data_IF_018552568048
#
_entry.id   IF_018552568048
#
_cell.length_a   1.000
_cell.length_b   1.000
_cell.length_c   1.000
_cell.angle_alpha   90.00
_cell.angle_beta   90.00
_cell.angle_gamma   90.00
#
_symmetry.space_group_name_H-M   'P 1'
#
loop_
_entity.id
_entity.type
_entity.pdbx_description
1 polymer ?
#
# COMPACT_ATOMS: atom_id res chain seq x y z
N UNK A 1 -14.33 10.08 -27.75
CA UNK A 1 -14.32 9.00 -26.77
C UNK A 1 -13.38 8.98 -25.83
N UNK A 2 -13.55 10.82 -25.62
CA UNK A 2 -12.49 11.25 -24.12
C UNK A 2 -13.33 11.65 -22.85
N UNK A 3 -14.97 10.91 -22.96
CA UNK A 3 -15.42 11.25 -21.80
C UNK A 3 -16.42 10.21 -20.73
N UNK A 4 -15.33 9.55 -20.38
CA UNK A 4 -14.95 7.70 -19.86
C UNK A 4 -15.09 7.93 -18.58
N UNK A 5 -14.31 8.99 -17.50
CA UNK A 5 -14.26 9.07 -16.23
C UNK A 5 -14.62 10.07 -15.73
N UNK A 6 -16.07 10.23 -15.64
CA UNK A 6 -17.32 10.93 -15.15
C UNK A 6 -17.32 10.97 -13.57
N UNK A 7 -17.52 12.40 -12.94
CA UNK A 7 -17.37 13.02 -11.83
C UNK A 7 -17.32 11.48 -10.53
N UNK A 8 -18.89 10.54 -11.11
CA UNK A 8 -19.24 9.37 -10.45
C UNK A 8 -18.01 8.65 -10.08
N UNK A 9 -17.73 8.03 -11.56
CA UNK A 9 -16.45 6.76 -11.46
C UNK A 9 -15.03 7.50 -10.26
N UNK A 10 -14.99 8.91 -10.65
CA UNK A 10 -13.66 9.03 -9.79
C UNK A 10 -13.95 9.00 -7.72
N UNK A 11 -14.85 9.59 -7.75
CA UNK A 11 -15.85 9.45 -6.17
C UNK A 11 -15.74 7.73 -6.01
N UNK A 12 -16.04 7.08 -6.68
CA UNK A 12 -16.02 5.48 -6.57
C UNK A 12 -14.64 4.91 -6.00
N UNK A 13 -13.33 5.22 -7.17
CA UNK A 13 -12.16 5.01 -6.88
C UNK A 13 -11.48 5.48 -5.32
N UNK A 14 -11.52 6.80 -5.30
CA UNK A 14 -12.03 7.48 -4.19
C UNK A 14 -11.56 6.56 -3.26
N UNK A 15 -13.10 6.42 -2.88
CA UNK A 15 -13.41 5.64 -1.74
C UNK A 15 -12.66 4.49 -1.96
N UNK A 16 -12.46 3.91 -2.72
CA UNK A 16 -12.09 2.12 -3.18
C UNK A 16 -10.63 2.08 -2.81
N UNK A 17 -9.51 3.52 -3.32
CA UNK A 17 -8.23 3.47 -2.41
C UNK A 17 -8.35 4.06 -0.71
N UNK A 18 -9.21 4.87 -0.77
CA UNK A 18 -8.92 5.53 0.89
C UNK A 18 -9.74 3.57 1.94
N UNK A 19 -10.19 3.25 1.24
CA UNK A 19 -10.89 1.17 1.54
C UNK A 19 -9.87 0.26 1.70
N UNK A 20 -8.72 0.50 0.56
CA UNK A 20 -7.55 -0.39 0.63
C UNK A 20 -6.55 0.62 1.44
N UNK A 21 -6.35 1.54 1.71
CA UNK A 21 -5.45 2.01 2.52
C UNK A 21 -5.42 2.18 3.88
N UNK A 22 -6.73 1.83 4.57
CA UNK A 22 -7.60 1.68 5.78
C UNK A 22 -7.06 0.37 5.91
N UNK A 23 -7.45 -0.88 5.10
CA UNK A 23 -6.44 -2.29 5.38
C UNK A 23 -8.46 -2.38 5.58
N UNK A 24 -9.61 -1.89 5.62
CA UNK A 24 -10.83 -2.63 5.74
C UNK A 24 -11.33 -3.51 4.47
N UNK A 25 -11.83 -5.00 4.61
CA UNK A 25 -11.64 -5.96 3.82
C UNK A 25 -13.24 -5.47 3.76
N UNK A 26 -13.99 -5.33 4.81
CA UNK A 26 -15.61 -6.08 4.31
C UNK A 26 -15.57 -4.74 3.91
N UNK A 27 -15.21 -3.57 4.42
CA UNK A 27 -15.65 -2.73 3.24
C UNK A 27 -15.46 -2.85 1.51
N UNK A 28 -14.17 -3.16 1.47
CA UNK A 28 -13.85 -2.99 0.34
C UNK A 28 -14.61 -4.20 -0.65
N UNK A 29 -15.15 -4.97 0.09
CA UNK A 29 -15.89 -6.43 -0.45
C UNK A 29 -17.32 -6.10 -0.63
N UNK A 30 -18.07 -4.97 -0.04
CA UNK A 30 -19.40 -4.61 0.02
C UNK A 30 -18.99 -3.69 -0.96
N UNK A 31 -18.40 -2.46 -1.56
CA UNK A 31 -18.16 -2.04 -2.56
C UNK A 31 -18.09 -2.64 -3.78
N UNK A 32 -17.55 -3.89 -3.84
CA UNK A 32 -16.91 -5.05 -5.05
C UNK A 32 -18.59 -5.54 -5.04
N UNK A 33 -19.05 -6.10 -3.95
CA UNK A 33 -20.58 -6.41 -4.15
C UNK A 33 -21.84 -5.49 -5.04
N UNK A 34 -21.54 -3.92 -4.90
CA UNK A 34 -21.92 -2.90 -5.06
C UNK A 34 -21.99 -2.87 -6.81
N UNK A 35 -20.66 -2.64 -6.90
CA UNK A 35 -19.92 -2.48 -8.30
C UNK A 35 -20.85 -3.76 -9.10
N UNK A 36 -20.85 -4.83 -9.15
CA UNK A 36 -21.34 -6.31 -9.76
C UNK A 36 -22.79 -6.19 -9.68
N UNK A 37 -23.35 -5.61 -8.84
CA UNK A 37 -24.83 -5.39 -8.39
C UNK A 37 -25.41 -4.44 -9.49
N UNK A 38 -24.44 -3.17 -9.76
CA UNK A 38 -24.65 -1.99 -10.52
C UNK A 38 -24.54 -2.91 -12.52
N UNK A 39 -23.96 -3.95 -12.49
CA UNK A 39 -24.10 -4.32 -13.59
C UNK A 39 -22.38 -4.18 -14.98
N UNK A 40 -21.55 -3.59 -13.51
CA UNK A 40 -20.29 -2.70 -13.84
C UNK A 40 -18.89 -4.48 -14.57
N UNK A 41 -17.99 -4.11 -15.86
CA UNK A 41 -17.38 -5.30 -15.87
C UNK A 41 -16.20 -5.10 -14.96
N UNK A 42 -16.13 -5.52 -14.02
CA UNK A 42 -14.80 -6.04 -13.12
C UNK A 42 -13.18 -5.89 -14.07
N UNK A 43 -13.35 -6.33 -15.13
CA UNK A 43 -12.30 -6.18 -16.16
C UNK A 43 -11.82 -4.34 -16.44
N UNK A 44 -12.87 -4.34 -16.94
CA UNK A 44 -13.32 -2.56 -16.84
C UNK A 44 -12.79 -1.90 -16.16
N UNK A 45 -13.64 -2.06 -14.86
CA UNK A 45 -13.04 -1.35 -13.41
C UNK A 45 -12.23 -1.37 -13.04
N UNK A 46 -11.25 -2.16 -13.23
CA UNK A 46 -9.41 -2.52 -12.64
C UNK A 46 -8.60 -1.68 -13.47
N UNK A 47 -9.49 -1.79 -14.94
CA UNK A 47 -8.13 -0.65 -15.79
C UNK A 47 -8.49 0.73 -15.30
N UNK A 48 -9.71 0.77 -15.22
CA UNK A 48 -10.15 2.82 -14.81
C UNK A 48 -9.83 2.95 -13.80
N UNK A 49 -9.34 2.14 -12.73
CA UNK A 49 -8.53 2.02 -11.97
C UNK A 49 -7.31 2.53 -11.28
N UNK A 50 -6.80 1.19 -12.57
CA UNK A 50 -5.27 1.56 -12.74
C UNK A 50 -4.78 3.00 -13.49
N UNK A 51 -5.84 3.49 -14.76
CA UNK A 51 -5.69 4.72 -14.61
C UNK A 51 -5.96 5.93 -13.80
N UNK A 52 -6.55 5.75 -12.81
CA UNK A 52 -7.33 6.58 -11.61
C UNK A 52 -5.87 7.13 -10.80
N UNK A 53 -4.95 5.78 -10.55
CA UNK A 53 -4.18 5.55 -9.83
C UNK A 53 -2.63 6.24 -10.32
N UNK A 54 -2.45 5.62 -11.55
CA UNK A 54 -1.01 6.26 -12.84
C UNK A 54 -1.64 7.95 -12.49
N UNK A 55 -3.23 8.94 -12.65
CA UNK A 55 -3.09 10.29 -12.86
C UNK A 55 -3.04 10.75 -11.18
N UNK A 56 -3.04 9.96 -9.79
CA UNK A 56 -2.19 10.43 -9.08
C UNK A 56 -0.56 10.17 -9.03
N UNK A 57 0.03 9.30 -8.85
CA UNK A 57 0.92 9.33 -9.67
C UNK A 57 1.69 10.00 -10.70
N UNK A 58 0.87 10.78 -11.56
CA UNK A 58 1.40 11.94 -11.95
C UNK A 58 1.23 13.41 -11.94
N UNK A 59 0.39 13.61 -10.69
CA UNK A 59 0.49 14.42 -9.80
C UNK A 59 1.43 14.49 -8.61
N UNK A 60 1.55 13.75 -8.38
CA UNK A 60 2.66 13.60 -7.14
C UNK A 60 4.38 14.02 -7.42
N UNK A 61 4.48 13.37 -8.75
CA UNK A 61 6.08 13.63 -9.41
C UNK A 61 6.08 14.36 -10.46
N UNK A 62 4.89 15.19 -10.62
CA UNK A 62 4.99 16.64 -11.50
C UNK A 62 5.14 17.98 -10.60
N UNK A 63 6.66 18.21 -10.87
CA UNK A 63 7.03 19.67 -10.07
C UNK A 63 5.30 21.01 -10.75
N UNK A 64 5.55 20.79 -11.72
CA UNK A 64 4.48 22.02 -12.67
C UNK A 64 3.27 21.78 -12.72
N UNK A 65 2.44 22.54 -11.78
CA UNK A 65 1.16 22.13 -11.67
C UNK A 65 0.36 22.77 -13.10
N UNK A 66 0.64 23.65 -13.66
CA UNK A 66 0.28 23.76 -15.10
C UNK A 66 0.02 22.93 -16.27
N UNK A 67 1.57 22.31 -15.83
CA UNK A 67 1.57 20.74 -16.92
C UNK A 67 0.93 19.46 -16.72
N UNK A 68 0.28 19.67 -15.42
CA UNK A 68 -0.45 18.55 -15.15
C UNK A 68 -2.33 18.64 -15.75
N UNK A 69 -2.54 19.60 -15.91
CA UNK A 69 -3.78 19.81 -16.55
C UNK A 69 -3.69 19.74 -18.12
N UNK A 70 -3.06 19.83 -18.61
CA UNK A 70 -2.49 19.10 -20.02
C UNK A 70 -2.20 17.85 -20.55
N UNK A 71 -2.05 17.05 -19.25
CA UNK A 71 -1.23 15.61 -19.53
C UNK A 71 -2.36 15.03 -18.71
N UNK A 72 -3.47 15.43 -17.79
CA UNK A 72 -4.37 14.71 -17.23
C UNK A 72 -5.94 15.25 -17.81
N UNK A 73 -6.42 14.35 -18.62
CA UNK A 73 -7.62 14.85 -19.57
C UNK A 73 -8.90 14.55 -18.28
N UNK A 74 -8.69 15.70 -16.76
CA UNK A 74 -10.09 16.00 -16.26
C UNK A 74 -10.71 17.07 -16.45
N UNK A 75 -11.87 16.82 -15.81
CA UNK A 75 -12.31 18.16 -15.35
C UNK A 75 -12.02 19.29 -14.27
N UNK A 76 -11.89 20.35 -14.20
CA UNK A 76 -10.96 21.04 -12.84
C UNK A 76 -11.73 20.81 -11.65
N UNK A 77 -13.03 20.35 -11.31
CA UNK A 77 -13.34 20.01 -9.85
C UNK A 77 -12.99 18.37 -9.47
N UNK A 78 -12.91 17.66 -10.60
CA UNK A 78 -12.35 16.07 -10.35
C UNK A 78 -10.53 16.02 -10.14
N UNK A 79 -9.82 17.29 -10.72
CA UNK A 79 -8.51 17.30 -10.33
C UNK A 79 -8.16 17.92 -8.64
N UNK A 80 -9.07 18.54 -8.22
CA UNK A 80 -8.51 19.00 -7.18
C UNK A 80 -9.17 17.78 -6.12
N UNK A 81 -10.00 16.77 -6.09
CA UNK A 81 -10.06 15.95 -5.62
C UNK A 81 -9.01 14.77 -5.75
N UNK A 82 -8.63 14.55 -7.01
CA UNK A 82 -7.47 14.02 -7.69
C UNK A 82 -5.81 14.61 -6.53
N UNK A 83 -6.40 15.70 -6.53
CA UNK A 83 -4.66 16.15 -5.46
C UNK A 83 -4.69 16.13 -4.37
N UNK A 84 -6.13 15.66 -3.22
CA UNK A 84 -6.31 15.45 -2.37
C UNK A 84 -5.91 13.83 -1.60
N UNK A 85 -6.17 13.23 -3.01
CA UNK A 85 -6.90 11.34 -2.86
C UNK A 85 -5.01 11.15 -2.99
N UNK A 86 -4.22 12.05 -3.76
CA UNK A 86 -2.72 12.08 -4.13
C UNK A 86 -1.71 12.41 -3.10
N UNK A 87 -2.03 13.41 -1.82
CA UNK A 87 -1.68 13.69 -0.70
C UNK A 87 -1.78 12.67 0.41
N UNK A 88 -2.52 11.85 0.42
CA UNK A 88 -2.91 10.16 1.24
C UNK A 88 -2.20 9.10 1.11
N UNK A 89 -1.74 8.94 0.04
CA UNK A 89 -0.53 7.63 -0.45
C UNK A 89 0.37 8.07 -1.10
N UNK A 90 1.82 7.27 -0.80
CA UNK A 90 2.70 7.35 -0.84
C UNK A 90 2.99 6.89 -2.11
N UNK A 91 4.49 7.67 -3.10
CA UNK A 91 4.68 7.18 -4.26
C UNK A 91 4.88 5.40 -4.55
N UNK A 92 5.48 4.92 -3.51
CA UNK A 92 5.93 3.40 -3.95
C UNK A 92 4.98 2.72 -3.40
N UNK A 93 3.69 2.77 -2.64
CA UNK A 93 2.32 2.41 -2.67
C UNK A 93 1.73 2.60 -4.04
N UNK A 94 1.50 3.67 -4.71
CA UNK A 94 1.15 3.82 -5.78
C UNK A 94 1.80 3.02 -6.63
N UNK A 95 2.87 2.79 -7.14
CA UNK A 95 3.95 2.01 -7.85
C UNK A 95 3.68 0.26 -7.51
N UNK A 96 3.23 0.21 -6.71
CA UNK A 96 3.13 -0.95 -6.44
C UNK A 96 1.39 -1.72 -6.38
N UNK A 97 0.86 -0.54 -6.15
CA UNK A 97 -0.54 -0.83 -6.57
C UNK A 97 -0.95 -1.03 -7.92
N UNK A 98 -0.20 0.04 -8.67
CA UNK A 98 -0.34 -0.27 -10.67
C UNK A 98 0.22 -1.41 -11.13
N UNK A 99 1.55 -1.64 -10.16
CA UNK A 99 1.71 -3.19 -10.81
C UNK A 99 1.01 -4.14 -10.80
N UNK A 100 0.67 -5.01 -9.46
CA UNK A 100 -0.15 -5.61 -9.19
C UNK A 100 -1.31 -5.46 -9.73
N UNK A 101 -2.26 -4.81 -9.81
CA UNK A 101 -3.40 -4.88 -10.58
C UNK A 101 -3.22 -4.25 -11.98
N UNK A 102 -1.91 -4.59 -12.68
CA UNK A 102 -2.17 -4.49 -13.74
C UNK A 102 -1.55 -6.06 -14.34
N UNK A 103 -0.99 -6.59 -13.40
CA UNK A 103 -0.90 -8.13 -13.68
C UNK A 103 -2.31 -8.72 -13.20
N UNK A 104 -3.47 -8.43 -12.59
CA UNK A 104 -4.47 -8.80 -12.30
C UNK A 104 -5.47 -8.42 -13.65
N UNK A 105 -5.01 -7.11 -14.28
CA UNK A 105 -5.80 -7.21 -15.69
C UNK A 105 -5.69 -8.06 -16.74
N UNK A 106 -4.39 -8.30 -17.01
CA UNK A 106 -3.84 -9.63 -17.58
C UNK A 106 -4.59 -10.56 -17.35
N UNK A 107 -4.68 -10.95 -16.45
CA UNK A 107 -4.91 -12.29 -15.48
C UNK A 107 -6.35 -12.71 -16.26
N UNK A 108 -7.21 -11.15 -15.92
CA UNK A 108 -8.71 -11.08 -15.94
C UNK A 108 -9.04 -11.48 -17.47
N UNK A 109 -8.22 -10.98 -18.44
CA UNK A 109 -9.04 -11.35 -19.96
C UNK A 109 -8.81 -12.80 -20.50
N UNK A 110 -8.49 -13.76 -19.50
CA UNK A 110 -8.40 -15.06 -19.87
C UNK A 110 -9.01 -15.87 -18.72
N UNK A 111 -9.49 -15.41 -17.66
CA UNK A 111 -10.19 -15.82 -16.55
C UNK A 111 -12.05 -16.01 -16.57
N UNK A 112 -11.99 -17.19 -15.92
CA UNK A 112 -13.20 -17.60 -16.00
C UNK A 112 -13.96 -17.19 -14.59
N UNK A 113 -13.03 -17.13 -13.26
CA UNK A 113 -13.27 -16.33 -12.14
C UNK A 113 -12.69 -14.68 -11.82
N UNK A 114 -13.30 -14.49 -12.62
CA UNK A 114 -13.21 -12.71 -12.78
C UNK A 114 -13.17 -12.38 -10.90
N UNK A 115 -14.37 -12.48 -10.29
CA UNK A 115 -14.40 -12.01 -9.44
C UNK A 115 -13.73 -12.43 -8.49
N UNK A 116 -13.75 -13.89 -8.35
CA UNK A 116 -12.46 -14.27 -7.00
C UNK A 116 -10.99 -13.54 -7.05
N UNK A 117 -10.67 -13.26 -8.57
CA UNK A 117 -9.03 -13.07 -8.58
C UNK A 117 -9.03 -11.63 -8.46
N UNK A 118 -10.71 -10.98 -8.77
CA UNK A 118 -10.28 -9.29 -8.00
C UNK A 118 -9.98 -9.25 -6.27
N UNK A 119 -10.93 -9.98 -5.91
CA UNK A 119 -11.34 -9.81 -4.40
C UNK A 119 -9.97 -10.02 -3.94
N UNK A 120 -9.38 -11.41 -3.90
CA UNK A 120 -8.16 -11.99 -3.50
C UNK A 120 -6.77 -10.89 -4.00
N UNK A 121 -6.78 -10.25 -5.16
CA UNK A 121 -6.08 -9.18 -5.24
C UNK A 121 -6.16 -8.03 -3.97
N UNK A 122 -7.53 -7.61 -4.42
CA UNK A 122 -7.81 -6.35 -3.87
C UNK A 122 -7.50 -6.73 -1.74
N UNK A 123 -7.43 -7.92 -1.32
CA UNK A 123 -7.01 -8.19 -0.40
C UNK A 123 -5.79 -8.13 -0.16
N UNK A 124 -5.16 -8.57 -0.85
CA UNK A 124 -3.26 -8.49 -1.05
C UNK A 124 -3.02 -7.18 -1.03
N UNK A 125 -3.36 -6.15 -1.85
CA UNK A 125 -3.57 -4.72 -1.83
C UNK A 125 -3.05 -4.12 -0.48
N UNK A 126 -4.32 -4.32 0.53
CA UNK A 126 -4.42 -4.19 1.66
C UNK A 126 -3.06 -4.82 2.38
N UNK A 127 -2.79 -5.62 2.50
CA UNK A 127 -2.07 -6.41 3.38
C UNK A 127 -0.84 -6.92 2.50
N UNK A 128 0.33 -5.70 2.12
CA UNK A 128 1.22 -6.25 1.28
C UNK A 128 2.61 -7.37 2.29
N UNK A 129 2.33 -7.14 3.41
CA UNK A 129 2.86 -8.36 4.08
C UNK A 129 3.08 -9.64 3.90
N UNK A 130 1.51 -9.89 2.83
CA UNK A 130 1.54 -11.28 2.41
C UNK A 130 1.86 -11.87 1.62
N UNK A 131 2.26 -10.74 0.66
CA UNK A 131 3.00 -10.90 -0.85
C UNK A 131 4.34 -11.28 -0.77
N UNK A 132 5.32 -10.72 0.59
CA UNK A 132 6.64 -10.73 0.73
C UNK A 132 7.49 -12.55 0.58
N UNK A 133 6.59 -13.13 -0.24
CA UNK A 133 7.63 -14.45 -0.63
C UNK A 133 8.08 -14.51 -1.97
N UNK A 134 7.49 -14.00 -2.75
CA UNK A 134 8.36 -14.05 -4.14
C UNK A 134 8.71 -12.91 -4.72
N UNK A 135 9.07 -12.09 -3.94
CA UNK A 135 9.91 -10.38 -4.90
C UNK A 135 11.06 -10.27 -4.17
N UNK A 136 11.85 -11.17 -4.82
CA UNK A 136 13.74 -10.96 -4.47
C UNK A 136 14.09 -9.23 -4.35
N UNK A 137 13.68 -8.74 -5.12
CA UNK A 137 13.47 -7.19 -5.04
C UNK A 137 13.66 -6.76 -3.91
N UNK A 138 12.60 -7.05 -3.13
CA UNK A 138 11.99 -6.29 -1.92
C UNK A 138 13.30 -7.20 -0.64
N UNK A 139 14.12 -8.42 -1.35
CA UNK A 139 14.53 -8.48 0.03
C UNK A 139 15.78 -8.33 -0.55
N UNK A 140 16.46 -7.70 -1.56
CA UNK A 140 17.33 -7.02 -2.12
C UNK A 140 17.43 -5.80 -1.50
N UNK A 141 16.39 -4.79 -1.53
CA UNK A 141 16.04 -3.59 -1.28
C UNK A 141 16.28 -3.58 0.88
N UNK A 142 15.69 -4.57 1.21
CA UNK A 142 15.66 -5.01 2.71
C UNK A 142 16.77 -4.85 3.11
N UNK A 143 17.96 -5.94 2.88
CA UNK A 143 19.55 -6.44 2.60
C UNK A 143 19.82 -5.19 2.72
N UNK A 144 20.11 -4.22 1.53
CA UNK A 144 20.60 -3.06 1.70
C UNK A 144 20.50 -1.99 2.50
N UNK A 145 19.11 -2.04 3.08
CA UNK A 145 18.87 -1.15 3.76
C UNK A 145 19.82 -1.78 5.38
N UNK A 146 19.36 -2.89 5.67
CA UNK A 146 20.28 -3.59 6.84
C UNK A 146 21.33 -3.33 6.98
N UNK A 147 22.05 -3.10 5.60
CA UNK A 147 23.76 -3.13 5.66
C UNK A 147 23.79 -1.86 5.75
N UNK A 148 22.85 -0.80 5.33
CA UNK A 148 23.31 0.94 5.23
C UNK A 148 23.21 1.07 7.24
N UNK A 149 22.31 0.60 7.68
CA UNK A 149 22.04 0.74 8.90
C UNK A 149 23.54 -0.14 10.42
N UNK A 150 23.69 -1.16 9.33
CA UNK A 150 25.02 -1.69 10.22
C UNK A 150 26.06 -1.13 9.88
N UNK A 151 26.58 -0.77 8.43
CA UNK A 151 27.10 0.22 8.63
C UNK A 151 27.26 1.77 8.90
N UNK A 152 26.19 1.80 9.39
CA UNK A 152 26.38 3.60 10.33
C UNK A 152 26.40 3.38 11.78
N UNK A 153 26.49 1.87 12.42
CA UNK A 153 26.47 1.30 13.76
C UNK A 153 28.25 1.14 13.61
N UNK A 154 28.87 0.30 12.88
CA UNK A 154 30.22 0.27 12.77
C UNK A 154 30.95 1.82 12.72
N UNK A 155 30.50 2.48 11.76
CA UNK A 155 30.95 3.89 12.02
C UNK A 155 30.75 4.52 13.02
N UNK A 156 29.40 4.91 13.78
CA UNK A 156 29.41 4.69 15.07
C UNK A 156 30.78 4.27 16.37
N UNK A 157 30.40 2.81 16.46
CA UNK A 157 31.39 2.71 16.93
C UNK A 157 32.77 2.62 16.63
N UNK A 158 33.06 2.42 15.73
CA UNK A 158 34.57 3.23 15.31
C UNK A 158 35.00 4.56 15.86
N UNK A 159 33.81 5.27 14.93
CA UNK A 159 34.20 7.12 16.26
C UNK A 159 33.83 7.16 17.46
N UNK A 160 33.63 5.74 18.44
CA UNK A 160 33.61 6.32 19.78
C UNK A 160 32.16 6.94 20.14
N UNK A 161 31.21 6.99 19.65
CA UNK A 161 30.65 8.13 20.23
C UNK A 161 29.26 6.91 20.43
N UNK A 162 29.70 5.37 20.82
CA UNK A 162 28.72 4.46 21.43
C UNK A 162 28.79 4.18 22.89
N UNK A 163 30.88 4.88 22.77
CA UNK A 163 31.46 4.36 24.59
C UNK A 163 30.52 5.38 25.20
N UNK A 164 30.22 6.69 25.08
CA UNK A 164 30.00 7.54 26.07
C UNK A 164 28.44 7.90 26.52
N UNK A 165 27.66 6.97 25.64
CA UNK A 165 26.31 6.52 26.72
C UNK A 165 25.97 6.00 27.64
N UNK A 166 27.49 5.07 28.34
CA UNK A 166 27.23 4.30 29.17
C UNK A 166 27.69 4.57 30.76
N UNK A 167 28.04 5.99 30.83
CA UNK A 167 28.77 6.59 31.82
C UNK A 167 27.54 7.45 32.92
N UNK A 168 25.87 7.70 32.51
CA UNK A 168 25.40 8.39 33.36
C UNK A 168 24.07 7.69 33.33
N UNK A 169 24.13 6.80 34.57
CA UNK A 169 22.62 6.63 34.88
C UNK A 169 22.87 5.06 35.42
N UNK A 170 23.50 4.96 36.45
CA UNK A 170 23.68 4.05 37.35
C UNK A 170 22.19 3.93 38.38
N UNK A 171 21.34 3.22 37.83
CA UNK A 171 20.30 3.02 38.84
C UNK A 171 19.71 1.39 38.70
N UNK A 172 20.25 0.41 39.88
CA UNK A 172 19.70 -1.39 39.60
C UNK A 172 18.23 -0.90 39.46
N UNK A 173 17.59 -1.78 38.65
CA UNK A 173 16.39 -2.21 38.88
C UNK A 173 16.14 -3.59 38.75
N UNK A 174 15.69 -3.95 39.65
CA UNK A 174 15.50 -5.47 40.24
C UNK A 174 14.74 -6.80 39.46
N UNK A 175 15.41 -7.75 39.29
CA UNK A 175 15.43 -8.62 38.62
C UNK A 175 14.11 -9.58 39.74
N UNK A 176 13.00 -9.72 39.26
CA UNK A 176 11.45 -10.06 39.27
C UNK A 176 11.71 -11.18 38.30
N UNK A 177 11.56 -12.12 39.52
CA UNK A 177 11.71 -13.94 39.41
C UNK A 177 10.06 -14.21 38.84
N UNK A 178 10.00 -14.96 37.72
CA UNK A 178 8.95 -15.62 37.03
C UNK A 178 7.99 -16.46 37.92
N UNK A 179 6.77 -16.85 38.05
CA UNK A 179 6.47 -17.96 39.29
C UNK A 179 6.21 -18.72 38.35
N UNK A 180 6.65 -20.13 39.37
CA UNK A 180 6.70 -21.49 39.65
C UNK A 180 5.21 -22.39 38.97
N UNK A 181 5.09 -22.47 37.79
CA UNK A 181 4.24 -23.47 38.11
C UNK A 181 3.48 -24.47 39.47
N UNK A 182 2.59 -24.88 39.41
CA UNK A 182 2.17 -25.40 40.43
C UNK A 182 2.17 -26.98 40.10
N UNK A 183 3.12 -28.44 40.78
CA UNK A 183 3.08 -29.51 40.41
C UNK A 183 1.42 -30.08 41.32
N UNK A 184 0.82 -30.91 39.69
CA UNK A 184 -0.17 -31.39 40.52
C UNK A 184 0.00 -33.14 40.25
N UNK A 185 0.08 -33.51 41.86
CA UNK A 185 0.20 -34.49 42.25
C UNK A 185 -1.41 -35.94 42.17
N UNK A 186 -1.15 -36.35 41.21
CA UNK A 186 -2.40 -37.69 40.67
C UNK A 186 -2.26 -38.71 42.71
N UNK A 187 -3.44 -38.58 42.96
CA UNK A 187 -3.80 -39.67 43.73
C UNK A 187 -5.20 -40.42 42.82
#
# INVERSE_FOLDING_TARGET
VLDVLGAVDTAVFSKMLSTILSGDVAVCMSLMEDLIMQGRDLSQFVTDFIWYLRNLLLIKTTKDAERIEDVIEVSADNLEDLKKDAQNVDIDTLMYYIRVLSELSNDLKFSTQKRVKTEITFIKLMRPAMDNSQDIGDVVSRVTMLEGQLQKVLDDIKSGRLVNAGAAGGQAAAVQQAPKKPVVKRV
#
